data_IF_159902549815
#
_entry.id   IF_159902549815
#
_cell.length_a   1.000
_cell.length_b   1.000
_cell.length_c   1.000
_cell.angle_alpha   90.00
_cell.angle_beta   90.00
_cell.angle_gamma   90.00
#
_symmetry.space_group_name_H-M   'P 1'
#
loop_
_entity.id
_entity.type
_entity.pdbx_description
1 polymer ?
#
# COMPACT_ATOMS: atom_id res chain seq x y z
N UNK A 1 45.02 -8.88 14.72
CA UNK A 1 43.85 -9.09 13.85
C UNK A 1 43.44 -10.46 13.32
N UNK A 2 42.74 -11.14 13.93
CA UNK A 2 42.49 -12.55 13.69
C UNK A 2 41.46 -12.51 12.32
N UNK A 3 41.57 -13.61 11.09
CA UNK A 3 40.41 -13.43 9.97
C UNK A 3 39.66 -13.41 10.19
N UNK A 4 39.03 -14.02 11.29
CA UNK A 4 37.75 -13.59 11.90
C UNK A 4 37.21 -12.23 12.61
N UNK A 5 37.85 -10.93 13.09
CA UNK A 5 37.55 -10.22 13.52
C UNK A 5 37.02 -9.13 12.12
N UNK A 6 38.42 -9.42 11.00
CA UNK A 6 38.41 -9.06 9.72
C UNK A 6 36.75 -8.89 9.27
N UNK A 7 36.02 -10.12 9.45
CA UNK A 7 35.08 -10.66 8.43
C UNK A 7 33.91 -9.98 9.75
N UNK A 8 33.93 -10.36 11.08
CA UNK A 8 32.79 -9.39 11.49
C UNK A 8 32.40 -7.86 11.39
N UNK A 9 33.67 -7.37 11.25
CA UNK A 9 33.67 -5.80 10.79
C UNK A 9 32.94 -5.85 9.27
N UNK A 10 33.44 -6.64 8.49
CA UNK A 10 32.97 -6.43 6.68
C UNK A 10 31.35 -6.82 7.04
N UNK A 11 30.73 -7.62 7.50
CA UNK A 11 29.33 -8.11 7.98
C UNK A 11 28.56 -7.42 8.50
N UNK A 12 29.62 -6.76 9.50
CA UNK A 12 28.29 -5.53 10.26
C UNK A 12 28.44 -4.25 9.53
N UNK A 13 29.31 -3.43 8.64
CA UNK A 13 29.31 -2.51 7.05
C UNK A 13 28.18 -2.89 6.46
N UNK A 14 28.22 -4.48 5.97
CA UNK A 14 27.16 -4.62 5.18
C UNK A 14 25.70 -4.30 5.42
N UNK A 15 25.66 -5.15 7.03
CA UNK A 15 24.31 -5.09 7.53
C UNK A 15 23.88 -3.59 7.64
N UNK A 16 24.72 -2.18 8.23
CA UNK A 16 24.39 -1.23 8.29
C UNK A 16 24.34 -0.47 6.78
N UNK A 17 25.01 -0.92 5.77
CA UNK A 17 24.90 -0.08 4.23
C UNK A 17 23.03 -0.51 3.40
N UNK A 18 23.31 -2.14 3.85
CA UNK A 18 21.79 -2.70 3.50
C UNK A 18 20.32 -2.03 4.46
N UNK A 19 20.67 -1.06 5.60
CA UNK A 19 19.89 -1.07 6.28
C UNK A 19 19.45 0.67 5.84
N UNK A 20 20.82 1.13 5.20
CA UNK A 20 20.56 2.83 4.58
C UNK A 20 20.32 2.87 3.73
N UNK A 21 20.40 1.97 2.37
CA UNK A 21 19.77 1.60 1.39
C UNK A 21 18.53 1.40 1.47
N UNK A 22 17.91 0.70 2.40
CA UNK A 22 16.73 0.24 2.90
C UNK A 22 15.38 1.45 3.10
N UNK A 23 16.47 2.62 3.91
CA UNK A 23 16.17 3.47 4.84
C UNK A 23 15.26 4.61 3.45
N UNK A 24 16.65 4.73 2.74
CA UNK A 24 16.40 5.49 1.05
C UNK A 24 15.43 4.75 0.56
N UNK A 25 15.29 4.13 0.32
CA UNK A 25 13.93 3.20 -0.46
C UNK A 25 12.79 3.34 -0.02
N UNK A 26 12.65 3.39 1.33
CA UNK A 26 11.37 3.37 1.93
C UNK A 26 11.17 4.89 1.74
N UNK A 27 12.13 5.37 2.41
CA UNK A 27 11.52 7.43 1.71
C UNK A 27 11.28 7.51 0.44
N UNK A 28 11.94 7.07 -0.58
CA UNK A 28 11.94 7.45 -1.81
C UNK A 28 10.92 6.86 -2.23
N UNK A 29 10.34 5.50 -1.84
CA UNK A 29 9.08 4.73 -2.29
C UNK A 29 7.70 6.05 -1.30
N UNK A 30 7.99 6.31 -0.28
CA UNK A 30 6.81 7.35 -0.12
C UNK A 30 6.83 8.55 -0.89
N UNK A 31 7.69 9.17 -1.35
CA UNK A 31 7.46 10.56 -2.06
C UNK A 31 7.13 10.04 -3.54
N UNK A 32 7.69 9.31 -4.51
CA UNK A 32 7.47 9.02 -5.86
C UNK A 32 5.73 8.54 -6.12
N UNK A 33 5.11 8.27 -4.90
CA UNK A 33 3.91 7.64 -5.44
C UNK A 33 4.07 6.78 -6.33
N UNK A 34 4.89 6.32 -7.11
CA UNK A 34 4.71 5.36 -8.07
C UNK A 34 4.85 3.77 -7.71
N UNK A 35 3.71 3.55 -8.30
CA UNK A 35 3.86 1.96 -7.47
C UNK A 35 5.14 0.80 -7.80
N UNK A 36 5.92 1.19 -9.15
CA UNK A 36 6.87 0.07 -9.49
C UNK A 36 8.32 0.18 -8.23
N UNK A 37 7.96 1.17 -7.75
CA UNK A 37 9.20 1.61 -7.22
C UNK A 37 8.68 0.51 -5.59
N UNK A 38 7.44 1.06 -4.91
CA UNK A 38 6.70 0.24 -4.16
C UNK A 38 7.11 -1.21 -4.23
N UNK A 39 6.67 -1.84 -5.06
CA UNK A 39 6.62 -3.51 -5.88
C UNK A 39 8.32 -3.92 -5.22
N UNK A 40 9.53 -2.97 -6.34
CA UNK A 40 10.65 -3.43 -5.98
C UNK A 40 10.85 -3.07 -4.32
N UNK A 41 10.89 -2.52 -3.53
CA UNK A 41 11.20 -2.06 -2.12
C UNK A 41 10.07 -3.34 -1.38
N UNK A 42 9.13 -3.39 -1.77
CA UNK A 42 8.54 -4.62 -1.04
C UNK A 42 9.51 -6.03 -0.96
N UNK A 43 9.86 -6.15 -2.43
CA UNK A 43 10.72 -7.35 -2.68
C UNK A 43 12.22 -7.41 -1.69
N UNK A 44 12.70 -6.11 -1.78
CA UNK A 44 13.72 -5.84 -1.06
C UNK A 44 13.73 -6.47 0.35
N UNK A 45 12.11 -5.63 0.81
CA UNK A 45 12.15 -6.05 2.25
C UNK A 45 11.60 -7.35 2.48
N UNK A 46 11.54 -8.07 1.96
CA UNK A 46 11.38 -9.78 1.52
C UNK A 46 12.57 -10.08 1.93
N UNK A 47 12.86 -10.28 0.83
CA UNK A 47 14.88 -10.48 0.78
C UNK A 47 15.31 -10.39 2.08
N UNK A 48 15.54 -8.85 2.61
CA UNK A 48 16.09 -8.42 4.11
C UNK A 48 15.64 -9.60 5.00
N UNK A 49 14.27 -9.32 5.44
CA UNK A 49 13.48 -9.94 6.31
C UNK A 49 13.89 -11.92 6.30
N UNK A 50 13.91 -12.14 5.00
CA UNK A 50 14.66 -13.83 5.40
C UNK A 50 16.13 -13.42 5.80
N UNK A 51 16.99 -13.19 4.83
CA UNK A 51 18.32 -12.65 5.29
C UNK A 51 18.08 -12.81 7.07
N UNK A 52 18.01 -11.70 7.77
CA UNK A 52 17.52 -11.32 9.34
C UNK A 52 17.01 -12.45 9.86
N UNK A 53 15.97 -13.71 9.45
CA UNK A 53 16.22 -14.57 9.97
C UNK A 53 17.28 -15.93 10.17
N UNK A 54 17.76 -15.84 9.00
CA UNK A 54 18.56 -16.94 8.95
C UNK A 54 19.93 -16.61 9.41
N UNK A 55 19.91 -15.30 9.67
CA UNK A 55 21.32 -14.15 10.49
C UNK A 55 20.85 -14.35 11.67
N UNK A 56 19.69 -14.25 12.29
CA UNK A 56 18.97 -14.53 13.99
C UNK A 56 19.09 -15.88 14.15
N UNK A 57 18.81 -16.78 13.37
CA UNK A 57 18.68 -18.45 13.43
C UNK A 57 20.25 -19.09 13.81
N UNK A 58 21.12 -18.33 13.04
CA UNK A 58 22.29 -18.75 13.08
C UNK A 58 22.95 -18.36 14.41
N UNK A 59 23.22 -16.76 14.91
CA UNK A 59 23.38 -17.03 15.86
C UNK A 59 22.71 -16.97 17.07
N UNK A 60 21.45 -17.64 17.21
CA UNK A 60 21.12 -18.27 18.23
C UNK A 60 21.76 -19.47 18.63
N UNK A 61 22.03 -20.19 17.20
CA UNK A 61 23.00 -21.62 16.89
C UNK A 61 23.86 -21.62 18.02
N UNK A 62 25.18 -20.49 17.17
CA UNK A 62 26.16 -19.95 17.45
C UNK A 62 26.36 -19.99 19.43
N UNK A 63 25.29 -18.79 19.77
CA UNK A 63 25.81 -18.36 20.66
C UNK A 63 24.77 -19.95 21.75
N UNK A 64 23.98 -20.79 21.14
CA UNK A 64 23.61 -21.90 21.96
C UNK A 64 24.90 -22.72 22.37
N UNK A 65 25.67 -22.97 21.10
CA UNK A 65 26.45 -24.05 21.05
C UNK A 65 27.98 -23.70 21.92
N UNK A 66 28.40 -22.49 21.41
CA UNK A 66 29.36 -21.86 22.66
C UNK A 66 29.33 -21.96 23.57
N UNK A 67 27.71 -21.67 24.54
CA UNK A 67 27.58 -21.19 25.77
C UNK A 67 27.96 -22.76 26.45
N UNK A 68 27.74 -23.90 26.07
CA UNK A 68 27.95 -25.25 26.85
C UNK A 68 29.39 -25.44 27.13
N UNK A 69 30.17 -24.96 25.69
CA UNK A 69 31.16 -25.42 25.37
C UNK A 69 32.47 -24.21 26.53
N UNK A 70 32.09 -23.08 26.40
CA UNK A 70 32.77 -21.68 26.93
C UNK A 70 32.35 -22.02 28.32
N UNK A 71 31.15 -22.11 29.24
CA UNK A 71 30.75 -22.14 30.09
C UNK A 71 31.83 -23.50 30.88
N UNK A 72 32.11 -24.43 30.52
CA UNK A 72 32.54 -25.38 31.00
C UNK A 72 34.45 -25.06 30.67
N UNK A 73 35.18 -24.56 29.93
CA UNK A 73 36.18 -23.95 30.03
C UNK A 73 36.55 -22.43 30.46
N UNK A 74 35.78 -21.21 30.12
CA UNK A 74 36.51 -20.26 30.67
C UNK A 74 36.21 -20.45 32.30
N UNK A 75 34.95 -20.86 32.98
CA UNK A 75 34.59 -20.78 34.18
C UNK A 75 35.62 -21.66 34.70
N UNK A 76 36.04 -22.93 34.39
CA UNK A 76 37.18 -23.56 34.76
C UNK A 76 38.61 -23.18 35.17
N UNK A 77 39.07 -22.37 34.25
CA UNK A 77 40.32 -22.22 33.76
C UNK A 77 40.41 -20.80 34.33
N UNK A 78 39.59 -19.87 34.64
CA UNK A 78 39.76 -18.16 35.47
C UNK A 78 39.73 -18.70 36.73
N UNK A 79 38.52 -19.24 37.06
CA UNK A 79 38.12 -19.23 38.55
C UNK A 79 38.08 -20.24 39.34
N UNK A 80 38.81 -20.80 40.37
CA UNK A 80 39.20 -21.89 41.17
C UNK A 80 38.43 -21.66 42.50
N UNK A 81 37.54 -20.57 42.62
CA UNK A 81 36.95 -20.43 43.58
C UNK A 81 35.22 -21.02 43.39
N UNK A 82 34.85 -21.76 44.45
CA UNK A 82 33.61 -22.51 43.81
C UNK A 82 32.85 -21.35 44.38
N UNK A 83 32.31 -20.32 44.81
CA UNK A 83 31.60 -19.52 45.09
C UNK A 83 31.17 -18.41 44.14
N UNK A 84 32.87 -18.23 43.11
CA UNK A 84 32.15 -17.46 42.12
C UNK A 84 31.75 -18.19 41.24
N UNK A 85 32.15 -19.58 40.54
CA UNK A 85 31.43 -20.21 39.49
C UNK A 85 30.48 -20.35 39.43
N UNK A 86 29.18 -19.93 39.98
CA UNK A 86 27.97 -19.71 40.16
C UNK A 86 27.44 -17.99 39.54
N UNK A 87 28.14 -17.35 39.81
CA UNK A 87 28.07 -15.88 39.13
C UNK A 87 28.75 -16.00 38.02
N UNK A 88 29.19 -16.78 37.55
CA UNK A 88 29.95 -16.89 36.18
C UNK A 88 28.86 -17.33 34.77
N UNK A 89 28.34 -18.73 35.85
CA UNK A 89 27.34 -19.41 35.01
C UNK A 89 26.00 -18.43 34.66
N UNK A 90 25.65 -17.62 35.77
CA UNK A 90 24.24 -16.76 35.68
C UNK A 90 24.62 -15.58 34.86
N UNK A 91 26.10 -14.99 34.20
CA UNK A 91 26.04 -13.58 33.82
C UNK A 91 25.37 -14.26 32.70
N UNK A 92 26.27 -15.49 32.08
CA UNK A 92 26.01 -15.69 30.39
C UNK A 92 24.73 -16.19 30.09
N UNK A 93 23.62 -16.72 30.99
CA UNK A 93 22.38 -17.52 31.11
C UNK A 93 21.45 -15.83 30.51
N UNK A 94 22.05 -14.76 31.28
CA UNK A 94 21.32 -13.46 31.18
C UNK A 94 21.11 -12.72 29.97
N UNK A 95 22.65 -12.77 29.34
CA UNK A 95 23.04 -12.29 28.13
C UNK A 95 22.22 -12.90 26.81
N UNK A 96 21.99 -14.59 27.16
CA UNK A 96 21.35 -14.97 25.87
C UNK A 96 20.45 -14.96 25.94
N UNK A 97 19.34 -14.60 27.30
CA UNK A 97 17.64 -13.88 27.29
C UNK A 97 17.37 -13.13 26.71
N UNK A 98 18.73 -12.02 26.86
CA UNK A 98 18.53 -10.82 26.68
C UNK A 98 18.38 -10.69 25.00
N UNK A 99 19.62 -11.09 24.82
CA UNK A 99 19.97 -11.41 22.84
C UNK A 99 18.87 -11.81 22.07
N UNK A 100 18.17 -13.43 22.65
CA UNK A 100 16.93 -13.65 22.38
C UNK A 100 15.82 -12.70 21.97
N UNK A 101 15.47 -12.02 23.55
CA UNK A 101 14.15 -10.89 23.31
C UNK A 101 14.44 -9.92 22.13
N UNK A 102 15.64 -9.64 22.20
CA UNK A 102 16.41 -8.20 20.99
C UNK A 102 16.07 -9.13 19.90
N UNK A 103 16.39 -9.91 19.38
CA UNK A 103 16.47 -10.58 18.19
C UNK A 103 14.53 -10.80 17.74
N UNK A 104 14.01 -11.22 18.62
CA UNK A 104 12.47 -11.40 18.24
C UNK A 104 11.92 -9.99 18.35
N UNK A 105 11.96 -8.90 18.72
CA UNK A 105 11.80 -7.70 18.52
C UNK A 105 11.66 -7.17 17.00
N UNK A 106 13.39 -7.10 16.84
CA UNK A 106 13.44 -6.78 15.31
C UNK A 106 13.10 -7.68 14.60
N UNK A 107 12.77 -8.76 14.71
CA UNK A 107 12.32 -9.83 13.52
C UNK A 107 10.66 -9.57 13.57
N UNK A 108 9.92 -9.37 14.36
CA UNK A 108 8.13 -8.74 14.48
C UNK A 108 8.40 -7.37 14.17
N UNK A 109 9.34 -6.71 14.43
CA UNK A 109 9.05 -5.19 13.71
C UNK A 109 9.30 -5.17 12.18
N UNK A 110 10.59 -6.22 11.83
CA UNK A 110 10.52 -5.60 10.25
C UNK A 110 9.50 -7.13 9.43
N UNK A 111 8.76 -7.80 10.38
CA UNK A 111 7.94 -8.41 10.18
C UNK A 111 6.43 -7.67 9.67
N UNK A 112 6.22 -6.59 10.76
CA UNK A 112 4.77 -5.88 10.81
C UNK A 112 5.42 -4.58 9.36
N UNK A 113 6.97 -4.58 9.31
CA UNK A 113 6.91 -3.40 8.12
C UNK A 113 6.64 -4.12 6.96
N UNK A 114 6.79 -5.33 6.83
CA UNK A 114 6.29 -6.03 5.59
C UNK A 114 5.06 -6.32 5.18
N UNK A 115 4.22 -6.51 6.41
CA UNK A 115 3.29 -6.36 6.18
C UNK A 115 2.27 -5.21 5.85
N UNK A 116 2.80 -3.94 6.27
CA UNK A 116 2.20 -3.07 5.99
C UNK A 116 2.67 -2.56 4.18
N UNK A 117 4.06 -2.69 3.62
CA UNK A 117 4.34 -2.30 2.66
C UNK A 117 3.58 -3.83 1.79
N UNK A 118 2.59 -5.14 2.16
CA UNK A 118 2.56 -5.79 1.58
C UNK A 118 0.88 -5.39 1.23
N UNK A 119 0.30 -5.60 1.87
CA UNK A 119 -1.32 -4.67 2.09
C UNK A 119 -1.12 -3.46 1.25
N UNK A 120 -0.83 -2.35 1.25
CA UNK A 120 -0.17 -1.72 0.54
C UNK A 120 -0.36 -1.73 -1.25
N UNK A 121 0.77 -2.42 -1.24
CA UNK A 121 0.87 -3.11 -2.43
C UNK A 121 -0.61 -4.06 -3.21
N UNK A 122 -1.19 -4.64 -2.67
CA UNK A 122 -2.40 -4.74 -2.52
C UNK A 122 -3.24 -4.20 -2.98
N UNK A 123 -3.74 -3.40 -2.08
CA UNK A 123 -4.38 -1.84 -2.54
C UNK A 123 -4.49 -1.13 -3.84
N UNK A 124 -3.14 -1.06 -4.01
CA UNK A 124 -2.49 -0.57 -6.01
C UNK A 124 -3.32 -1.77 -6.78
N UNK A 125 -2.78 -2.60 -6.25
CA UNK A 125 -3.34 -3.82 -7.39
C UNK A 125 -4.22 -3.31 -7.78
N UNK A 126 -5.30 -4.05 -6.40
CA UNK A 126 -7.05 -4.05 -6.71
C UNK A 126 -7.79 -2.74 -7.07
N UNK A 127 -6.81 -1.63 -6.94
CA UNK A 127 -7.27 -0.13 -7.77
C UNK A 127 -7.48 -0.01 -9.11
N UNK A 128 -6.38 -0.46 -9.42
CA UNK A 128 -5.58 -0.89 -11.17
C UNK A 128 -6.61 -1.95 -11.51
N UNK A 129 -6.75 -2.96 -10.91
CA UNK A 129 -7.79 -4.05 -11.96
C UNK A 129 -9.18 -3.46 -11.45
N UNK A 130 -9.69 -2.60 -10.71
CA UNK A 130 -10.93 -1.82 -10.52
C UNK A 130 -10.97 -1.03 -11.80
N UNK A 131 -10.29 0.08 -11.53
CA UNK A 131 -10.01 0.86 -12.92
C UNK A 131 -10.18 0.22 -14.33
N UNK A 132 -9.14 -0.84 -14.40
CA UNK A 132 -9.48 -1.64 -15.64
C UNK A 132 -10.47 -2.13 -16.12
N UNK A 133 -11.32 -2.58 -15.11
CA UNK A 133 -12.96 -3.41 -15.49
C UNK A 133 -13.63 -2.65 -15.70
N UNK A 134 -14.05 -1.34 -14.84
CA UNK A 134 -14.75 -0.26 -14.84
C UNK A 134 -14.53 0.14 -16.38
N UNK A 135 -13.64 0.46 -16.93
CA UNK A 135 -13.20 1.06 -18.21
C UNK A 135 -13.47 -0.18 -19.44
N UNK A 136 -13.19 -1.01 -18.88
CA UNK A 136 -14.22 -2.40 -20.10
C UNK A 136 -15.45 -2.55 -20.01
N UNK A 137 -16.09 -2.06 -18.90
CA UNK A 137 -17.06 -2.57 -18.54
C UNK A 137 -18.05 -1.97 -19.26
N UNK A 138 -17.41 -0.30 -19.42
CA UNK A 138 -18.03 1.20 -19.86
C UNK A 138 -17.72 1.17 -21.54
N UNK A 139 -16.86 0.85 -22.15
CA UNK A 139 -16.40 -0.12 -23.57
C UNK A 139 -17.74 -1.11 -24.20
N UNK A 140 -18.08 -1.79 -23.28
CA UNK A 140 -18.74 -2.95 -23.48
C UNK A 140 -20.30 -2.20 -23.72
N UNK A 141 -20.47 -1.48 -22.57
CA UNK A 141 -22.15 -0.96 -22.47
C UNK A 141 -22.09 0.18 -23.47
N UNK A 142 -21.17 1.12 -23.87
CA UNK A 142 -21.08 2.43 -24.95
C UNK A 142 -21.19 1.56 -26.38
N UNK A 143 -20.71 0.20 -26.39
CA UNK A 143 -20.70 -0.81 -27.77
C UNK A 143 -22.53 -1.24 -28.26
N UNK A 144 -23.29 -1.38 -26.79
CA UNK A 144 -24.71 -1.84 -26.95
C UNK A 144 -25.33 -0.75 -27.35
N UNK A 145 -24.89 0.57 -26.86
CA UNK A 145 -26.04 1.72 -26.97
C UNK A 145 -26.00 2.32 -28.50
N UNK A 146 -25.20 1.70 -29.12
CA UNK A 146 -24.58 2.02 -30.48
C UNK A 146 -25.29 1.71 -31.45
N UNK A 147 -25.71 -0.06 -30.92
CA UNK A 147 -26.62 -0.40 -32.21
C UNK A 147 -27.61 -0.59 -32.34
N UNK A 148 -28.39 0.50 -32.10
CA UNK A 148 -29.80 0.88 -32.15
C UNK A 148 -30.54 2.15 -32.70
N UNK A 149 -29.54 2.75 -33.53
CA UNK A 149 -29.63 3.41 -34.24
C UNK A 149 -29.06 3.67 -35.81
N UNK A 150 -29.22 2.37 -36.22
CA UNK A 150 -29.15 2.03 -37.73
C UNK A 150 -30.64 2.14 -37.97
N UNK A 151 -31.16 3.51 -38.05
CA UNK A 151 -32.10 3.69 -39.01
C UNK A 151 -31.25 3.18 -40.47
N UNK A 152 -31.32 2.32 -40.78
CA UNK A 152 -31.28 1.81 -42.62
C UNK A 152 -32.05 2.22 -42.73
N UNK A 153 -32.19 3.22 -44.05
CA UNK A 153 -33.10 4.17 -44.73
C UNK A 153 -33.82 2.31 -45.59
N UNK A 154 -34.81 2.38 -45.37
CA UNK A 154 -35.88 1.43 -45.62
C UNK A 154 -35.81 1.75 -47.51
N UNK A 155 -34.76 1.13 -48.20
CA UNK A 155 -34.36 1.17 -49.52
C UNK A 155 -35.08 0.06 -50.09
N UNK A 156 -36.60 0.33 -50.45
CA UNK A 156 -37.36 -0.73 -50.83
C UNK A 156 -37.36 -1.77 -51.71
N UNK A 157 -37.83 -2.70 -51.08
CA UNK A 157 -37.76 -4.36 -51.87
C UNK A 157 -38.23 -4.01 -53.34
N UNK A 158 -36.61 -4.73 -53.54
CA UNK A 158 -36.66 -5.40 -55.09
C UNK A 158 -36.49 -7.36 -54.31
N UNK A 159 -37.25 -7.62 -55.51
CA UNK A 159 -37.03 -9.25 -55.00
C UNK A 159 -36.24 -10.01 -56.16
N UNK A 160 -35.12 -10.16 -55.68
CA UNK A 160 -33.81 -10.86 -56.30
C UNK A 160 -32.90 -11.69 -55.26
N UNK A 161 -32.12 -12.93 -55.11
CA UNK A 161 -32.44 -13.99 -55.98
C UNK A 161 -31.83 -14.87 -55.16
N UNK A 162 -32.55 -15.93 -54.97
CA UNK A 162 -31.53 -17.41 -53.90
C UNK A 162 -30.34 -18.15 -54.88
N UNK A 163 -29.12 -16.88 -54.36
CA UNK A 163 -27.80 -16.97 -55.12
C UNK A 163 -26.97 -18.04 -53.77
N UNK A 164 -27.19 -19.39 -54.28
CA UNK A 164 -25.88 -20.63 -54.20
C UNK A 164 -24.49 -19.88 -53.44
N UNK A 165 -24.12 -19.87 -52.13
CA UNK A 165 -23.00 -20.06 -50.93
C UNK A 165 -22.45 -21.28 -51.96
N UNK A 166 -21.36 -20.93 -52.75
CA UNK A 166 -20.07 -22.23 -53.05
C UNK A 166 -19.52 -21.98 -52.40
N UNK A 167 -19.47 -23.55 -51.71
CA UNK A 167 -17.83 -23.41 -50.95
C UNK A 167 -16.35 -23.52 -52.03
N UNK A 168 -15.91 -22.80 -52.12
CA UNK A 168 -14.32 -22.50 -52.67
C UNK A 168 -13.25 -23.25 -52.26
N UNK A 169 -12.46 -23.99 -52.49
CA UNK A 169 -11.28 -24.63 -51.75
C UNK A 169 -9.97 -24.16 -52.86
N UNK A 170 -9.05 -23.88 -52.10
CA UNK A 170 -7.77 -24.31 -52.56
C UNK A 170 -6.96 -23.33 -52.92
N UNK A 171 -5.96 -22.40 -53.11
CA UNK A 171 -4.97 -22.42 -53.46
C UNK A 171 -4.80 -21.64 -54.79
N UNK A 172 -4.41 -20.13 -54.78
CA UNK A 172 -4.07 -19.37 -55.18
C UNK A 172 -2.80 -18.08 -54.83
N UNK A 173 -1.25 -18.45 -54.82
CA UNK A 173 -0.32 -17.34 -54.40
C UNK A 173 -0.52 -16.61 -55.67
N UNK A 174 -0.98 -15.43 -55.61
CA UNK A 174 -0.38 -13.95 -56.45
C UNK A 174 -0.20 -12.93 -55.29
N UNK A 175 0.97 -12.37 -55.48
CA UNK A 175 0.93 -10.75 -54.79
C UNK A 175 -0.36 -10.22 -54.82
N UNK A 176 -1.26 -9.58 -54.37
CA UNK A 176 -1.80 -8.41 -53.92
C UNK A 176 -1.83 -7.90 -52.62
N UNK A 177 -0.80 -7.23 -52.58
CA UNK A 177 -0.83 -6.09 -50.89
C UNK A 177 -1.71 -5.05 -51.32
N UNK A 178 -3.12 -5.85 -51.07
CA UNK A 178 -4.08 -4.43 -50.26
C UNK A 178 -3.85 -4.89 -49.06
N UNK A 179 -3.06 -4.75 -48.29
CA UNK A 179 -2.84 -3.98 -46.92
C UNK A 179 -3.84 -2.59 -47.22
N UNK A 180 -4.50 -2.48 -46.12
CA UNK A 180 -5.28 -0.85 -46.02
C UNK A 180 -4.05 -0.20 -45.42
N UNK A 181 -4.03 0.73 -46.08
CA UNK A 181 -3.21 2.18 -45.82
C UNK A 181 -3.63 2.42 -44.50
N UNK A 182 -2.88 2.05 -43.48
CA UNK A 182 -4.02 2.34 -41.95
C UNK A 182 -3.74 3.65 -41.35
N UNK A 183 -4.51 4.69 -41.74
CA UNK A 183 -4.08 6.20 -41.61
C UNK A 183 -3.16 6.55 -40.72
N UNK A 184 -2.00 7.13 -40.84
CA UNK A 184 -1.16 7.15 -39.61
C UNK A 184 -1.57 7.25 -38.08
N UNK A 185 -0.70 6.06 -37.54
CA UNK A 185 -1.24 5.82 -36.21
C UNK A 185 -1.18 7.34 -35.61
N UNK A 186 -2.63 7.87 -35.58
CA UNK A 186 -2.26 8.99 -34.56
C UNK A 186 -1.77 8.38 -32.81
N UNK A 187 -0.85 8.75 -32.64
CA UNK A 187 0.19 8.35 -31.40
C UNK A 187 -1.80 8.68 -29.87
N UNK A 188 -1.96 7.44 -30.00
CA UNK A 188 -2.67 7.31 -28.87
C UNK A 188 -2.78 8.24 -27.22
N UNK A 189 -3.42 9.90 -27.08
CA UNK A 189 -2.85 10.54 -26.45
C UNK A 189 -4.17 10.69 -25.46
N UNK A 190 -4.00 10.15 -24.57
CA UNK A 190 -5.21 9.50 -23.62
C UNK A 190 -5.60 11.38 -23.44
N UNK A 191 -5.02 12.38 -23.83
CA UNK A 191 -5.71 13.86 -23.29
C UNK A 191 -6.17 14.48 -24.04
N UNK A 192 -6.59 13.99 -25.08
CA UNK A 192 -6.85 14.44 -26.27
C UNK A 192 -8.06 14.71 -26.29
N UNK A 193 -9.40 14.02 -25.33
CA UNK A 193 -10.62 13.92 -25.25
C UNK A 193 -10.65 14.43 -24.34
N UNK A 194 -9.84 15.51 -23.23
CA UNK A 194 -10.56 16.35 -22.52
C UNK A 194 -11.03 17.37 -23.14
N UNK A 195 -10.93 17.86 -24.46
CA UNK A 195 -11.55 19.37 -25.13
C UNK A 195 -12.75 18.40 -25.28
N UNK A 196 -13.72 18.95 -24.16
CA UNK A 196 -15.45 18.99 -24.46
C UNK A 196 -15.74 18.86 -25.67
N UNK A 197 -16.13 17.39 -26.41
CA UNK A 197 -17.26 17.79 -27.56
C UNK A 197 -17.97 18.53 -26.95
N UNK A 198 -18.17 19.80 -27.59
CA UNK A 198 -19.46 20.32 -27.81
C UNK A 198 -20.37 19.79 -28.05
N UNK A 199 -21.34 19.25 -26.85
CA UNK A 199 -22.55 18.63 -26.66
C UNK A 199 -23.50 19.20 -27.48
N UNK A 200 -24.13 18.79 -28.68
CA UNK A 200 -25.21 19.57 -29.93
C UNK A 200 -26.09 19.89 -28.22
N UNK A 201 -26.18 20.84 -28.33
CA UNK A 201 -27.53 21.69 -27.11
C UNK A 201 -28.74 20.71 -27.49
N UNK A 202 -29.12 19.95 -27.01
CA UNK A 202 -30.57 19.24 -27.13
C UNK A 202 -31.28 20.05 -26.66
N UNK A 203 -31.95 20.79 -28.04
CA UNK A 203 -33.08 21.29 -27.67
C UNK A 203 -34.39 20.43 -26.83
N UNK A 204 -34.30 21.13 -26.15
CA UNK A 204 -35.42 20.49 -25.24
C UNK A 204 -36.82 20.48 -25.13
N UNK A 205 -36.70 19.53 -26.05
CA UNK A 205 -38.28 19.23 -26.50
C UNK A 205 -38.84 18.67 -25.15
N UNK A 206 -39.70 19.62 -24.88
CA UNK A 206 -40.64 19.41 -23.64
C UNK A 206 -41.68 18.29 -24.24
N UNK A 207 -40.79 16.28 -24.03
CA UNK A 207 -41.86 15.64 -23.72
C UNK A 207 -42.64 15.87 -22.46
N UNK A 208 -44.07 16.19 -22.52
CA UNK A 208 -44.78 15.73 -21.26
C UNK A 208 -44.84 14.89 -20.43
N UNK A 209 -44.33 14.94 -19.28
CA UNK A 209 -44.63 14.54 -17.61
C UNK A 209 -45.52 13.22 -18.23
N UNK A 210 -44.92 12.19 -18.85
CA UNK A 210 -46.27 11.19 -18.55
C UNK A 210 -45.23 10.27 -17.69
N UNK A 211 -46.12 10.39 -16.60
CA UNK A 211 -45.97 9.87 -14.91
C UNK A 211 -44.58 9.01 -14.14
N UNK A 212 -43.62 9.62 -13.84
CA UNK A 212 -41.94 8.58 -13.38
C UNK A 212 -42.97 7.57 -12.53
N UNK A 213 -42.57 6.37 -12.98
CA UNK A 213 -42.79 5.22 -12.43
C UNK A 213 -42.30 4.97 -11.00
N UNK A 214 -43.23 5.08 -9.90
CA UNK A 214 -42.47 5.19 -8.82
C UNK A 214 -41.31 4.13 -8.27
N UNK A 215 -40.96 3.25 -9.19
CA UNK A 215 -40.54 2.16 -8.86
C UNK A 215 -38.95 2.33 -9.86
N UNK A 216 -37.60 2.46 -9.28
CA UNK A 216 -36.66 1.99 -10.20
C UNK A 216 -35.82 0.64 -9.80
N UNK A 217 -35.94 -0.27 -10.32
CA UNK A 217 -35.50 -1.30 -10.02
C UNK A 217 -34.10 -1.41 -10.06
N UNK A 218 -33.24 -1.68 -8.76
CA UNK A 218 -32.09 -1.00 -8.33
C UNK A 218 -31.12 -2.56 -8.72
N UNK A 219 -29.88 -2.31 -8.74
CA UNK A 219 -28.69 -3.02 -9.17
C UNK A 219 -28.49 -4.03 -8.18
N UNK A 220 -29.55 -5.08 -8.36
CA UNK A 220 -29.68 -6.23 -7.15
C UNK A 220 -30.85 -6.74 -7.02
N UNK A 221 -31.82 -6.86 -7.82
CA UNK A 221 -33.04 -6.99 -7.97
C UNK A 221 -33.50 -7.08 -6.83
N UNK A 222 -33.92 -6.36 -5.81
CA UNK A 222 -34.78 -5.45 -4.84
C UNK A 222 -35.31 -4.32 -5.56
N UNK A 223 -36.77 -4.12 -5.37
CA UNK A 223 -37.44 -3.23 -5.84
C UNK A 223 -37.13 -2.17 -4.77
N UNK A 224 -36.72 -0.91 -4.67
CA UNK A 224 -36.12 0.39 -3.51
C UNK A 224 -37.18 1.27 -3.96
N UNK A 225 -37.98 1.57 -3.04
CA UNK A 225 -38.55 2.93 -3.31
C UNK A 225 -37.97 4.33 -3.15
N UNK A 226 -37.49 5.68 -3.69
CA UNK A 226 -37.23 6.32 -3.24
C UNK A 226 -36.61 6.93 -1.84
N UNK A 227 -38.10 6.62 -1.54
CA UNK A 227 -37.76 7.04 0.35
C UNK A 227 -37.42 6.17 1.31
N UNK A 228 -37.33 4.68 0.79
CA UNK A 228 -35.89 3.79 1.43
C UNK A 228 -34.77 4.53 1.21
N UNK A 229 -34.44 5.00 0.32
CA UNK A 229 -32.83 5.37 -0.06
C UNK A 229 -32.79 6.61 0.65
N UNK A 230 -33.76 7.62 0.84
CA UNK A 230 -33.17 8.52 1.20
C UNK A 230 -33.53 9.16 3.26
N UNK A 231 -33.98 7.71 3.67
CA UNK A 231 -33.99 7.16 4.71
C UNK A 231 -32.69 6.39 5.53
N UNK A 232 -31.88 5.40 4.86
CA UNK A 232 -30.85 4.80 4.72
C UNK A 232 -29.37 5.96 4.53
N UNK A 233 -29.83 6.99 3.34
CA UNK A 233 -28.74 8.11 2.99
C UNK A 233 -29.02 9.09 4.24
N UNK A 234 -29.95 9.25 5.18
CA UNK A 234 -29.74 10.17 6.31
C UNK A 234 -28.46 10.30 7.43
N UNK A 235 -27.31 11.51 7.61
CA UNK A 235 -26.48 10.89 7.93
C UNK A 235 -26.43 10.54 9.63
N UNK A 236 -26.32 9.51 9.67
CA UNK A 236 -26.01 9.00 11.60
C UNK A 236 -25.66 10.18 11.87
N UNK A 237 -26.23 10.62 12.92
CA UNK A 237 -25.71 12.12 13.51
C UNK A 237 -24.43 11.07 13.83
N UNK A 238 -23.55 12.33 13.63
CA UNK A 238 -21.70 11.99 14.44
C UNK A 238 -22.34 11.96 15.77
N UNK A 239 -21.45 10.60 16.28
CA UNK A 239 -21.83 9.51 17.79
C UNK A 239 -20.13 10.17 18.31
N UNK A 240 -19.90 11.49 17.86
CA UNK A 240 -18.54 12.32 18.88
C UNK A 240 -19.26 12.62 19.72
N UNK A 241 -18.17 12.22 20.73
CA UNK A 241 -19.12 12.33 22.71
C UNK A 241 -19.21 10.83 23.02
N UNK A 242 -18.47 10.27 24.06
CA UNK A 242 -17.45 10.58 24.88
C UNK A 242 -16.88 9.15 25.76
N UNK A 243 -15.59 9.05 25.39
CA UNK A 243 -15.25 8.13 26.06
C UNK A 243 -13.25 9.04 26.04
N UNK A 244 -13.08 9.80 27.11
CA UNK A 244 -11.55 10.10 27.41
C UNK A 244 -11.65 11.58 27.37
N UNK A 245 -12.02 12.26 28.75
CA UNK A 245 -10.97 13.54 29.18
C UNK A 245 -11.80 13.75 30.41
N UNK A 246 -11.22 13.35 31.67
CA UNK A 246 -11.39 14.18 32.90
C UNK A 246 -10.50 14.98 33.42
N UNK A 247 -10.96 16.10 33.58
CA UNK A 247 -9.66 17.41 34.27
C UNK A 247 -9.22 18.06 33.17
N UNK A 248 -9.97 19.40 32.77
CA UNK A 248 -9.33 21.07 32.63
C UNK A 248 -10.25 21.85 32.70
N UNK A 249 -10.49 23.68 32.89
CA UNK A 249 -11.25 24.40 32.05
C UNK A 249 -10.81 25.15 31.22
N UNK A 250 -11.39 25.30 30.14
CA UNK A 250 -11.94 26.67 29.54
C UNK A 250 -11.41 27.39 29.44
N UNK A 251 -10.64 27.86 28.44
CA UNK A 251 -10.61 29.52 27.64
C UNK A 251 -10.32 29.39 25.87
N UNK A 252 -11.89 29.83 25.61
CA UNK A 252 -11.80 29.38 24.00
C UNK A 252 -11.64 31.23 23.93
N UNK A 253 -10.61 31.36 23.13
CA UNK A 253 -10.05 32.88 22.67
C UNK A 253 -10.42 32.70 20.90
N UNK A 254 -11.09 33.50 20.36
CA UNK A 254 -11.64 34.03 19.26
C UNK A 254 -10.54 34.40 18.65
N UNK A 255 -10.11 33.93 17.59
CA UNK A 255 -9.16 34.58 16.47
C UNK A 255 -9.88 35.66 15.56
N UNK A 256 -9.96 36.92 15.78
CA UNK A 256 -9.88 38.45 15.29
C UNK A 256 -8.61 38.71 14.68
N UNK A 257 -9.28 38.62 13.21
CA UNK A 257 -8.06 39.42 12.11
C UNK A 257 -7.22 40.33 12.71
N UNK A 258 -6.58 41.06 13.58
CA UNK A 258 -5.83 42.45 13.87
C UNK A 258 -4.58 41.95 14.76
N UNK A 259 -3.36 42.24 14.08
CA UNK A 259 -2.08 42.21 15.13
C UNK A 259 -2.44 43.47 15.89
N UNK A 260 -1.83 43.88 17.02
CA UNK A 260 -0.26 44.30 17.06
C UNK A 260 0.53 43.15 18.74
N UNK A 261 2.32 43.67 18.49
CA UNK A 261 3.37 44.26 19.47
C UNK A 261 3.63 43.20 20.07
N UNK A 262 4.84 42.25 19.95
CA UNK A 262 5.77 42.44 21.14
C UNK A 262 5.86 42.10 22.14
N UNK A 263 6.36 41.35 22.73
CA UNK A 263 7.44 40.99 24.25
C UNK A 263 7.54 39.32 24.11
N UNK A 264 8.76 39.08 24.27
CA UNK A 264 9.03 37.43 24.45
C UNK A 264 9.17 37.47 26.01
N UNK A 265 8.26 37.08 26.46
CA UNK A 265 8.58 36.41 27.88
C UNK A 265 9.03 35.32 27.81
N UNK A 266 10.71 35.10 28.38
CA UNK A 266 11.23 33.62 28.76
C UNK A 266 10.85 32.75 29.49
N UNK A 267 10.43 31.78 29.41
CA UNK A 267 9.86 30.80 30.34
C UNK A 267 10.76 30.08 31.57
N UNK A 268 11.71 30.31 32.28
CA UNK A 268 12.59 29.93 33.08
C UNK A 268 12.34 28.36 32.26
N UNK A 269 13.37 27.51 32.08
CA UNK A 269 13.47 26.01 32.55
C UNK A 269 13.54 25.40 33.55
N UNK A 270 12.80 24.29 33.54
CA UNK A 270 12.81 23.18 34.84
C UNK A 270 14.34 23.08 35.41
N UNK A 271 14.66 23.30 36.51
CA UNK A 271 15.95 22.97 36.83
C UNK A 271 15.55 21.79 37.36
N UNK A 272 16.48 20.40 36.67
CA UNK A 272 16.44 19.35 37.31
C UNK A 272 17.33 19.50 38.09
N UNK A 273 16.76 19.44 39.87
CA UNK A 273 18.21 18.97 40.96
C UNK A 273 18.60 17.68 40.57
N UNK A 274 20.01 16.80 40.99
CA UNK A 274 20.04 15.96 40.97
C UNK A 274 19.85 15.10 42.33
N UNK A 275 19.17 14.20 42.37
CA UNK A 275 18.78 13.50 43.60
C UNK A 275 20.58 12.45 43.65
N UNK A 276 21.12 12.86 44.88
CA UNK A 276 22.44 12.31 45.73
C UNK A 276 21.43 10.78 46.28
N UNK A 277 21.53 9.56 45.49
CA UNK A 277 21.31 8.32 46.03
C UNK A 277 22.48 7.81 46.71
N UNK A 278 22.64 8.30 48.00
CA UNK A 278 23.91 7.52 48.95
C UNK A 278 23.29 6.26 49.31
N UNK A 279 24.58 5.17 49.83
CA UNK A 279 23.91 3.73 50.40
C UNK A 279 23.66 3.13 49.74
N UNK A 280 24.03 1.68 49.48
CA UNK A 280 24.69 0.94 50.07
C UNK A 280 25.37 0.09 49.62
N UNK A 281 27.18 0.08 50.38
CA UNK A 281 27.94 -1.28 51.04
C UNK A 281 27.21 -2.29 50.81
#
# INVERSE_FOLDING_TARGET
>A
MDPHERTAFILAGLVETLLLIASVLGFVGAVVRKQLFTQIYAYFIYVHFFINVAVATYFIYVISHFSSTAETKLCDDTVKNSGAQSQCTGAFSDLKTIFIVVAVVVLLTELYGALIVARYVYQIKTEKLTTRHSRMTMLAQAGRSSGRSSMMPNFGSGPSDSGHYSALPGDQTDNISLIPKSPPTAEFNPYMNAEHPRFPSYATTSYGYDEVPAFEEGYGGGSWSHHEIAEDEKPLPQQEEDLDNASAPSQRDVKTAAGPSAHPEVDPLPQYAPSESSELR
#
